data_IF_224624504257
#
_entry.id   IF_224624504257
#
_cell.length_a   1.000
_cell.length_b   1.000
_cell.length_c   1.000
_cell.angle_alpha   90.00
_cell.angle_beta   90.00
_cell.angle_gamma   90.00
#
_symmetry.space_group_name_H-M   'P 1'
#
loop_
_entity.id
_entity.type
_entity.pdbx_description
1 polymer ?
#
# COMPACT_ATOMS: atom_id res chain seq x y z
N UNK A 1 2.41 8.37 -12.90
CA UNK A 1 1.91 7.66 -12.07
C UNK A 1 2.74 6.80 -10.92
N UNK A 2 2.86 6.94 -9.61
CA UNK A 2 2.95 6.18 -8.73
C UNK A 2 2.30 4.78 -8.53
N UNK A 3 2.62 3.96 -8.28
CA UNK A 3 1.46 2.32 -7.58
C UNK A 3 2.30 2.18 -6.93
N UNK A 4 2.10 2.09 -5.29
CA UNK A 4 2.82 1.05 -4.71
C UNK A 4 1.80 -0.17 -3.55
N UNK A 5 2.39 -1.63 -3.98
CA UNK A 5 1.59 -2.52 -3.57
C UNK A 5 3.02 -3.91 -3.22
N UNK A 6 2.62 -4.06 -1.99
CA UNK A 6 3.29 -5.28 -1.66
C UNK A 6 3.92 -5.94 -2.85
N UNK A 7 3.26 -6.77 -3.60
CA UNK A 7 3.55 -7.45 -4.62
C UNK A 7 3.20 -7.30 -5.79
N UNK A 8 3.94 -5.94 -5.93
CA UNK A 8 4.16 -5.35 -7.09
C UNK A 8 4.59 -5.95 -8.19
N UNK A 9 5.61 -5.99 -7.72
CA UNK A 9 7.19 -6.55 -8.88
C UNK A 9 6.26 -8.21 -9.52
N UNK A 10 5.30 -8.78 -9.11
CA UNK A 10 4.66 -9.50 -9.66
C UNK A 10 2.88 -9.16 -10.21
N UNK A 11 2.80 -8.35 -9.97
CA UNK A 11 1.13 -8.21 -9.86
C UNK A 11 1.30 -6.70 -11.45
N UNK A 12 2.28 -6.11 -11.36
CA UNK A 12 2.63 -4.67 -12.79
C UNK A 12 2.40 -6.05 -14.12
N UNK A 13 3.26 -6.94 -14.10
CA UNK A 13 3.28 -8.06 -15.68
C UNK A 13 2.43 -8.29 -16.15
N UNK A 14 1.27 -8.39 -15.51
CA UNK A 14 -0.08 -9.11 -16.12
C UNK A 14 -1.50 -8.16 -15.69
N UNK A 15 -0.65 -6.54 -15.63
CA UNK A 15 -1.58 -5.68 -15.20
C UNK A 15 -2.50 -5.27 -16.47
N UNK A 16 -1.96 -4.64 -16.88
CA UNK A 16 -2.91 -4.21 -18.43
C UNK A 16 -3.73 -5.61 -18.71
N UNK A 17 -3.64 -6.47 -18.88
CA UNK A 17 -4.56 -7.98 -19.22
C UNK A 17 -5.57 -7.74 -18.28
N UNK A 18 -5.03 -7.63 -16.87
CA UNK A 18 -6.54 -7.66 -15.96
C UNK A 18 -7.17 -6.74 -16.43
N UNK A 19 -6.81 -5.37 -16.45
CA UNK A 19 -7.80 -4.46 -16.76
C UNK A 19 -8.37 -4.79 -17.32
N UNK A 20 -7.90 -4.74 -19.23
CA UNK A 20 -8.91 -4.95 -19.97
C UNK A 20 -9.41 -6.18 -20.10
N UNK A 21 -9.69 -6.73 -19.07
CA UNK A 21 -10.52 -8.25 -19.43
C UNK A 21 -11.64 -8.19 -20.19
N UNK A 22 -11.48 -8.91 -21.38
CA UNK A 22 -13.14 -8.58 -22.34
C UNK A 22 -14.28 -9.09 -21.27
N UNK A 23 -14.42 -10.17 -20.69
CA UNK A 23 -15.65 -10.21 -19.85
C UNK A 23 -15.78 -9.72 -18.68
N UNK A 24 -15.08 -8.83 -18.26
CA UNK A 24 -15.35 -7.93 -17.18
C UNK A 24 -13.94 -6.81 -17.04
N UNK A 25 -14.59 -5.50 -17.83
CA UNK A 25 -13.40 -4.55 -18.02
C UNK A 25 -13.67 -3.92 -16.87
N UNK A 26 -12.45 -2.67 -16.15
CA UNK A 26 -12.38 -2.61 -15.11
C UNK A 26 -12.22 -0.88 -15.63
N UNK A 27 -12.13 -0.74 -16.82
CA UNK A 27 -11.98 0.14 -17.65
C UNK A 27 -12.76 0.43 -18.99
N UNK A 28 -13.20 2.03 -19.28
CA UNK A 28 -13.50 1.68 -20.27
C UNK A 28 -12.64 2.05 -22.01
N UNK A 29 -12.73 1.75 -23.07
CA UNK A 29 -11.49 2.05 -24.18
C UNK A 29 -11.03 3.34 -24.25
N UNK A 30 -12.00 4.49 -23.71
CA UNK A 30 -11.12 5.79 -23.49
C UNK A 30 -10.22 5.74 -22.73
N UNK A 31 -10.41 5.52 -21.62
CA UNK A 31 -9.78 5.15 -20.43
C UNK A 31 -8.44 4.39 -20.40
N UNK A 32 -8.52 3.65 -21.12
CA UNK A 32 -7.69 2.51 -21.42
C UNK A 32 -6.65 3.49 -22.30
N UNK A 33 -7.25 4.31 -23.42
CA UNK A 33 -5.92 4.53 -24.15
C UNK A 33 -5.17 6.22 -23.14
N UNK A 34 -6.02 6.49 -22.27
CA UNK A 34 -5.24 7.09 -21.41
C UNK A 34 -4.20 6.91 -20.90
N UNK A 35 -4.79 5.59 -20.03
CA UNK A 35 -3.65 4.89 -18.96
C UNK A 35 -2.82 4.33 -20.05
N UNK A 36 -2.79 4.33 -21.80
CA UNK A 36 -1.81 3.94 -22.14
C UNK A 36 -0.64 4.88 -22.30
N UNK A 37 -0.76 5.87 -22.55
CA UNK A 37 0.06 7.40 -22.77
C UNK A 37 -0.10 7.61 -21.43
N UNK A 38 0.27 7.36 -20.37
CA UNK A 38 0.57 7.59 -19.05
C UNK A 38 1.74 6.50 -18.48
N UNK A 39 2.93 7.50 -17.95
CA UNK A 39 3.79 6.61 -17.32
C UNK A 39 3.62 6.07 -15.95
N UNK A 40 3.49 4.58 -16.14
CA UNK A 40 3.43 4.16 -14.20
C UNK A 40 4.88 3.54 -13.58
N UNK A 41 5.12 4.21 -12.28
CA UNK A 41 6.01 3.70 -11.89
C UNK A 41 5.09 2.81 -10.70
N UNK A 42 5.86 1.39 -10.33
CA UNK A 42 5.35 0.14 -9.48
C UNK A 42 6.47 0.35 -8.63
N UNK A 43 5.95 0.30 -7.74
CA UNK A 43 7.03 0.26 -6.04
C UNK A 43 6.57 -0.40 -4.90
N UNK A 44 7.49 -1.26 -4.51
CA UNK A 44 7.47 -2.27 -3.42
C UNK A 44 7.32 -1.31 -1.81
N UNK A 45 6.15 -1.80 -0.97
CA UNK A 45 6.21 -0.95 0.30
C UNK A 45 8.08 -1.32 0.73
N UNK A 46 8.73 -0.35 1.43
CA UNK A 46 10.12 -0.77 1.93
C UNK A 46 10.31 -1.43 2.97
N UNK A 47 9.32 -1.79 3.60
CA UNK A 47 9.37 -3.23 4.68
C UNK A 47 8.88 -4.57 4.22
N UNK A 48 7.98 -4.85 3.14
CA UNK A 48 7.92 -5.42 2.41
C UNK A 48 9.02 -5.94 0.96
N UNK A 49 9.64 -4.84 1.00
CA UNK A 49 10.66 -5.11 -0.18
C UNK A 49 12.19 -5.83 0.23
N UNK A 50 12.50 -6.10 1.44
CA UNK A 50 13.17 -6.40 1.85
C UNK A 50 12.76 -8.15 1.98
N UNK A 51 11.76 -8.53 1.63
CA UNK A 51 11.28 -9.98 1.83
C UNK A 51 11.37 -10.67 0.38
N UNK A 52 11.57 -9.54 -0.85
CA UNK A 52 11.55 -10.19 -2.28
C UNK A 52 13.06 -10.39 -3.06
N UNK A 53 13.07 -11.22 -3.74
CA UNK A 53 14.51 -11.58 -4.68
C UNK A 53 14.88 -10.27 -4.82
N UNK A 54 16.52 -10.47 -5.05
CA UNK A 54 17.59 -8.91 -4.91
C UNK A 54 16.90 -8.42 -5.72
N UNK A 55 17.02 -8.89 -7.16
CA UNK A 55 16.44 -8.16 -8.53
C UNK A 55 15.33 -7.07 -8.35
N UNK A 56 14.61 -7.29 -7.15
CA UNK A 56 13.66 -6.22 -6.59
C UNK A 56 14.03 -5.29 -5.71
N UNK A 57 15.16 -5.20 -5.34
CA UNK A 57 15.57 -4.49 -4.13
C UNK A 57 16.00 -2.73 -4.77
N UNK A 58 16.59 -2.97 -5.76
CA UNK A 58 16.75 -2.09 -7.11
C UNK A 58 15.76 -0.97 -8.36
N UNK A 59 15.11 -2.31 -8.60
CA UNK A 59 13.80 -1.89 -9.58
C UNK A 59 12.63 -1.65 -8.87
N UNK A 60 12.52 -1.87 -7.32
CA UNK A 60 10.90 -1.54 -6.95
C UNK A 60 11.61 -0.61 -5.93
N UNK A 61 11.99 0.33 -5.37
CA UNK A 61 12.49 0.53 -4.20
C UNK A 61 12.42 2.51 -4.61
N UNK A 62 11.28 2.84 -3.33
CA UNK A 62 11.22 4.19 -3.24
C UNK A 62 12.28 5.19 -3.32
N UNK A 63 13.74 4.64 -2.92
CA UNK A 63 14.98 5.10 -2.68
C UNK A 63 15.85 5.36 -3.97
N UNK A 64 15.35 4.73 -4.52
CA UNK A 64 15.90 4.69 -6.30
C UNK A 64 14.85 5.55 -7.04
N UNK A 65 13.47 5.82 -6.84
CA UNK A 65 12.99 6.57 -7.58
C UNK A 65 12.92 8.43 -7.32
N UNK A 66 12.55 9.24 -8.83
CA UNK A 66 12.40 10.38 -8.68
C UNK A 66 11.60 10.74 -8.50
N UNK A 67 10.75 11.56 -7.70
CA UNK A 67 9.73 12.38 -7.76
C UNK A 67 8.69 12.04 -6.34
N UNK A 68 9.27 10.67 -5.70
CA UNK A 68 8.43 10.48 -5.05
C UNK A 68 8.74 10.93 -3.47
N UNK A 69 9.61 11.55 -3.01
CA UNK A 69 9.83 12.38 -1.72
C UNK A 69 10.43 11.19 -1.01
N UNK A 70 10.55 11.26 0.55
CA UNK A 70 10.62 10.24 1.30
C UNK A 70 9.45 9.57 1.58
N UNK A 71 9.37 8.76 0.61
CA UNK A 71 7.81 8.16 1.32
C UNK A 71 8.49 6.76 0.72
N UNK A 72 7.66 5.54 2.41
CA UNK A 72 7.62 4.52 2.90
C UNK A 72 6.88 3.37 2.30
N UNK A 73 5.69 3.68 1.57
CA UNK A 73 4.53 3.27 0.98
C UNK A 73 4.27 2.29 1.97
N UNK A 74 4.84 1.97 2.94
CA UNK A 74 3.64 0.88 4.60
C UNK A 74 3.62 2.06 5.31
N UNK A 75 1.82 2.11 5.68
CA UNK A 75 1.55 2.94 6.11
C UNK A 75 0.39 2.22 7.37
N UNK A 76 0.03 1.01 6.88
CA UNK A 76 -1.25 0.68 7.67
C UNK A 76 -0.63 -0.52 8.95
N UNK A 77 0.84 -1.17 8.62
CA UNK A 77 1.38 -2.19 9.40
C UNK A 77 2.07 -1.40 10.66
N UNK A 78 2.47 0.13 10.27
CA UNK A 78 3.44 0.83 11.21
C UNK A 78 3.12 0.80 12.24
N UNK A 79 1.63 1.44 12.93
CA UNK A 79 1.09 1.73 13.77
C UNK A 79 1.22 0.38 14.49
N UNK A 80 1.01 -0.87 14.41
CA UNK A 80 0.87 -2.05 15.08
C UNK A 80 1.93 -2.00 16.47
N UNK A 81 3.32 -1.54 16.22
CA UNK A 81 3.95 -1.72 17.55
C UNK A 81 3.16 -1.18 18.72
N UNK A 82 2.64 0.15 18.17
CA UNK A 82 1.95 1.10 19.44
C UNK A 82 0.74 0.68 19.75
N UNK A 83 -0.07 0.16 18.73
CA UNK A 83 -1.19 -0.91 19.11
C UNK A 83 -1.38 -1.69 19.76
N UNK A 84 -0.70 -2.62 19.91
CA UNK A 84 -0.30 -3.89 20.76
C UNK A 84 -0.24 -3.68 22.27
N UNK A 85 -0.16 -2.49 22.67
CA UNK A 85 0.30 -2.15 23.78
C UNK A 85 -1.69 -1.72 24.24
N UNK A 86 -2.33 -1.39 23.79
CA UNK A 86 -3.63 -1.33 23.77
C UNK A 86 -4.44 -2.68 23.33
N UNK A 87 -4.01 -4.07 23.37
CA UNK A 87 -4.73 -5.29 23.00
C UNK A 87 -4.73 -6.11 24.44
N UNK A 88 -3.98 -5.42 25.93
CA UNK A 88 -4.37 -5.65 26.80
C UNK A 88 -5.74 -4.91 27.71
N UNK A 89 -4.88 -3.41 27.59
CA UNK A 89 -6.46 -2.41 28.01
C UNK A 89 -7.48 -2.85 27.34
N UNK A 90 -7.61 -3.30 25.90
CA UNK A 90 -9.24 -3.34 25.24
C UNK A 90 -9.60 -4.58 25.48
N UNK A 91 -9.19 -5.21 26.06
CA UNK A 91 -9.36 -7.06 26.20
C UNK A 91 -10.56 -6.81 26.76
N UNK A 92 -11.44 -6.57 28.14
CA UNK A 92 -12.46 -6.50 28.96
C UNK A 92 -13.60 -5.50 28.20
N UNK A 93 -13.04 -4.51 27.25
CA UNK A 93 -14.05 -3.15 26.87
C UNK A 93 -15.16 -4.06 26.00
N UNK A 94 -16.48 -3.63 26.22
CA UNK A 94 -17.72 -3.57 25.41
C UNK A 94 -17.45 -3.65 23.56
N UNK A 95 -17.91 -4.57 23.02
CA UNK A 95 -17.78 -3.81 21.77
C UNK A 95 -17.46 -2.65 20.79
N UNK A 96 -18.75 -1.72 21.40
CA UNK A 96 -18.60 0.16 21.13
C UNK A 96 -17.16 0.52 21.61
N UNK A 97 -16.92 0.16 23.06
CA UNK A 97 -16.24 1.22 23.75
C UNK A 97 -14.68 0.76 22.99
N UNK A 98 -14.67 -0.76 22.58
CA UNK A 98 -13.29 -1.31 21.92
C UNK A 98 -13.21 -0.64 20.68
N UNK A 99 -14.06 -0.76 19.61
CA UNK A 99 -13.89 0.32 19.01
C UNK A 99 -13.38 1.58 18.65
N UNK A 100 -14.24 2.12 19.40
CA UNK A 100 -14.04 3.59 19.79
C UNK A 100 -11.97 3.74 20.48
N UNK A 101 -12.03 3.22 21.54
CA UNK A 101 -10.76 3.26 21.48
C UNK A 101 -9.30 3.03 20.98
N UNK A 102 -9.91 2.04 20.07
CA UNK A 102 -8.84 1.71 19.12
C UNK A 102 -8.60 2.69 17.54
N UNK A 103 -9.87 2.87 17.68
CA UNK A 103 -10.00 4.19 16.40
C UNK A 103 -9.49 5.72 17.03
N UNK A 104 -9.59 6.13 18.19
CA UNK A 104 -8.60 6.92 18.50
C UNK A 104 -7.26 6.79 18.84
N UNK A 105 -6.88 5.91 19.46
CA UNK A 105 -5.71 5.56 18.99
C UNK A 105 -5.21 5.33 17.62
N UNK A 106 -5.95 4.86 16.90
CA UNK A 106 -5.28 5.07 15.40
C UNK A 106 -5.41 6.58 14.45
N UNK A 107 -6.24 7.17 15.16
CA UNK A 107 -5.73 8.76 14.81
C UNK A 107 -4.81 9.41 15.43
N UNK A 108 -4.47 9.16 16.65
CA UNK A 108 -3.56 9.88 17.83
C UNK A 108 -2.38 9.37 16.42
N UNK A 109 -2.43 8.14 16.36
CA UNK A 109 -1.06 7.84 15.83
C UNK A 109 -1.10 8.56 14.27
N UNK A 110 -2.40 8.76 13.77
CA UNK A 110 -1.92 9.37 12.39
C UNK A 110 -1.40 11.25 12.28
N UNK A 111 -2.28 11.52 13.67
CA UNK A 111 -1.70 13.07 13.74
C UNK A 111 -0.08 13.74 14.34
N UNK A 112 0.11 12.22 14.88
CA UNK A 112 1.72 12.27 15.16
C UNK A 112 2.91 12.26 14.35
N UNK A 113 2.07 12.11 12.89
CA UNK A 113 3.04 11.62 11.63
C UNK A 113 2.89 12.88 10.86
#
# INVERSE_FOLDING_TARGET
IVISYDIACKYHIHFRERIAHQLWPLLTKEELAKLDSTEIVWLVPKFHLASHIDGCADKFSFNWTINVGRTCGEIVESNWASLNRLATATREMGWGHRKDTLNDAMLFHNWRK
#
